data_IF_532606480377
#
_entry.id   IF_532606480377
#
_cell.length_a   1.000
_cell.length_b   1.000
_cell.length_c   1.000
_cell.angle_alpha   90.00
_cell.angle_beta   90.00
_cell.angle_gamma   90.00
#
_symmetry.space_group_name_H-M   'P 1'
#
loop_
_entity.id
_entity.type
_entity.pdbx_description
1 polymer ?
#
# COMPACT_ATOMS: atom_id res chain seq x y z
N UNK A 1 4.27 9.07 -36.97
CA UNK A 1 4.08 9.36 -35.36
C UNK A 1 4.39 8.34 -34.58
N UNK A 2 5.24 8.51 -33.08
CA UNK A 2 5.51 7.34 -32.66
C UNK A 2 4.75 7.43 -31.81
N UNK A 3 4.01 5.82 -31.83
CA UNK A 3 2.58 5.23 -30.66
C UNK A 3 3.11 6.33 -29.35
N UNK A 4 2.31 6.87 -28.71
CA UNK A 4 2.14 7.32 -27.23
C UNK A 4 2.08 6.36 -26.68
N UNK A 5 3.84 6.05 -25.76
CA UNK A 5 3.74 4.66 -25.05
C UNK A 5 3.33 5.28 -23.68
N UNK A 6 1.63 5.33 -23.42
CA UNK A 6 1.31 5.39 -22.21
C UNK A 6 1.63 4.65 -20.86
N UNK A 7 1.95 5.77 -19.82
CA UNK A 7 2.29 4.99 -18.85
C UNK A 7 2.18 4.12 -18.30
N UNK A 8 0.27 3.47 -18.62
CA UNK A 8 -0.66 2.77 -17.98
C UNK A 8 -0.09 1.72 -17.49
N UNK A 9 0.21 0.75 -19.18
CA UNK A 9 0.90 -0.56 -18.92
C UNK A 9 1.98 -0.82 -18.02
N UNK A 10 2.99 0.34 -17.91
CA UNK A 10 4.55 -0.67 -17.40
C UNK A 10 4.91 -0.25 -16.44
N UNK A 11 4.04 0.23 -15.15
CA UNK A 11 4.21 0.02 -14.15
C UNK A 11 3.89 -0.93 -13.44
N UNK A 12 3.13 -1.72 -14.19
CA UNK A 12 3.34 -3.24 -13.49
C UNK A 12 3.43 -4.18 -12.69
N UNK A 13 4.08 -4.60 -11.76
CA UNK A 13 5.16 -5.52 -11.42
C UNK A 13 6.00 -3.96 -10.28
N UNK A 14 6.03 -3.13 -10.81
CA UNK A 14 7.05 -2.01 -10.41
C UNK A 14 6.61 -1.77 -8.73
N UNK A 15 7.30 -1.47 -7.73
CA UNK A 15 7.66 -0.92 -6.42
C UNK A 15 7.69 0.62 -6.73
N UNK A 16 7.23 1.38 -6.02
CA UNK A 16 6.31 2.87 -6.16
C UNK A 16 6.37 2.41 -4.40
N UNK A 17 7.14 4.14 -3.89
CA UNK A 17 7.17 4.56 -2.73
C UNK A 17 6.50 5.92 -2.74
N UNK A 18 6.03 6.10 -2.33
CA UNK A 18 4.67 7.46 -1.76
C UNK A 18 5.44 7.54 -0.64
N UNK A 19 5.84 8.77 -0.18
CA UNK A 19 5.99 9.40 0.94
C UNK A 19 6.70 8.64 2.13
N UNK A 20 6.31 7.88 3.32
CA UNK A 20 7.03 6.43 3.77
C UNK A 20 5.92 5.21 3.29
N UNK A 21 5.58 4.98 2.60
CA UNK A 21 5.03 3.90 1.97
C UNK A 21 5.69 3.62 1.17
N UNK A 22 5.67 1.94 1.07
CA UNK A 22 6.34 1.23 -0.36
C UNK A 22 5.37 0.73 -0.78
N UNK A 23 4.96 0.62 -1.83
CA UNK A 23 3.72 -0.25 -2.41
C UNK A 23 4.03 -1.09 -4.07
N UNK A 24 3.17 -2.07 -4.25
CA UNK A 24 4.02 -3.03 -5.25
C UNK A 24 2.30 -3.03 -6.21
N UNK A 25 2.43 -2.21 -7.23
CA UNK A 25 1.46 -2.29 -8.12
C UNK A 25 1.42 -3.63 -8.99
N UNK A 26 -0.17 -4.01 -8.42
CA UNK A 26 -0.66 -5.33 -8.99
C UNK A 26 -0.74 -5.23 -10.42
N UNK A 27 -1.98 -3.92 -10.92
CA UNK A 27 -2.56 -4.42 -12.16
C UNK A 27 -3.01 -3.03 -12.28
N UNK A 28 -3.57 -2.30 -13.08
CA UNK A 28 -4.18 -0.66 -13.73
C UNK A 28 -5.59 -1.34 -13.72
N UNK A 29 -5.88 -0.60 -13.09
CA UNK A 29 -8.18 -0.68 -13.05
C UNK A 29 -8.34 0.21 -13.93
N UNK A 30 -8.09 1.42 -14.29
CA UNK A 30 -8.25 2.51 -15.10
C UNK A 30 -7.52 3.51 -15.84
N UNK A 31 -8.08 3.56 -16.56
CA UNK A 31 -7.28 5.46 -17.87
C UNK A 31 -8.30 6.26 -17.61
N UNK A 32 -8.19 7.62 -17.41
CA UNK A 32 -8.92 8.59 -17.47
C UNK A 32 -8.40 9.64 -17.82
N UNK A 33 -8.48 10.70 -18.95
CA UNK A 33 -7.93 11.93 -19.10
C UNK A 33 -6.28 11.99 -19.27
N UNK A 34 -5.68 12.38 -17.99
CA UNK A 34 -4.08 12.40 -17.81
C UNK A 34 -3.57 11.49 -16.52
N UNK A 35 -4.84 10.79 -16.01
CA UNK A 35 -4.47 9.84 -14.84
C UNK A 35 -5.03 8.30 -14.93
N UNK A 36 -4.11 7.85 -14.36
CA UNK A 36 -3.84 6.34 -14.22
C UNK A 36 -4.45 5.56 -12.67
N UNK A 37 -5.36 4.92 -12.69
CA UNK A 37 -5.55 4.15 -11.75
C UNK A 37 -5.08 2.75 -11.46
N UNK A 38 -4.64 2.83 -10.41
CA UNK A 38 -3.60 1.28 -10.23
C UNK A 38 -4.12 0.28 -9.16
N UNK A 39 -4.40 -0.98 -8.76
CA UNK A 39 -4.39 -1.71 -7.53
C UNK A 39 -3.24 -2.11 -6.95
N UNK A 40 -2.58 -1.45 -5.55
CA UNK A 40 -1.35 -1.65 -5.64
C UNK A 40 -1.49 -2.91 -4.17
N UNK A 41 -0.60 -3.51 -3.80
CA UNK A 41 -0.41 -4.08 -2.46
C UNK A 41 0.64 -3.13 -1.38
N UNK A 42 0.13 -2.58 -0.24
CA UNK A 42 0.95 -2.76 0.45
C UNK A 42 2.07 -3.22 1.02
N UNK A 43 3.31 -2.91 1.21
CA UNK A 43 4.55 -3.56 1.60
C UNK A 43 5.19 -2.91 2.82
N UNK A 44 3.95 -1.83 2.90
CA UNK A 44 4.90 -0.83 4.77
C UNK A 44 4.73 -2.10 5.64
N UNK A 45 4.00 -3.13 5.62
CA UNK A 45 3.85 -3.86 6.91
C UNK A 45 4.90 -5.45 6.75
N UNK A 46 5.96 -5.56 5.63
CA UNK A 46 6.62 -6.47 5.61
C UNK A 46 8.03 -6.09 6.56
N UNK A 47 8.07 -5.68 7.72
CA UNK A 47 8.68 -5.47 9.16
C UNK A 47 8.72 -6.82 9.29
N UNK A 48 9.66 -7.84 8.98
CA UNK A 48 9.43 -8.99 9.67
C UNK A 48 10.29 -8.45 11.18
N UNK A 49 9.19 -8.49 12.09
CA UNK A 49 9.43 -8.62 13.65
C UNK A 49 10.12 -9.35 14.17
N UNK A 50 11.23 -10.02 13.53
CA UNK A 50 12.07 -11.18 13.91
C UNK A 50 13.31 -11.00 14.72
N UNK A 51 12.78 -11.21 16.13
CA UNK A 51 13.58 -12.25 16.96
C UNK A 51 14.98 -11.15 17.29
N UNK A 52 15.44 -11.08 18.87
CA UNK A 52 16.24 -11.28 19.59
C UNK A 52 15.69 -10.75 20.91
N UNK A 53 16.29 -11.87 22.01
CA UNK A 53 17.27 -12.99 22.45
C UNK A 53 16.35 -13.05 23.72
N UNK A 54 16.25 -14.79 24.23
CA UNK A 54 16.91 -15.38 25.28
C UNK A 54 16.19 -14.19 26.95
N UNK A 55 14.92 -15.04 27.53
CA UNK A 55 14.68 -14.85 28.36
C UNK A 55 14.25 -15.79 29.34
N UNK A 56 15.29 -16.80 29.98
CA UNK A 56 15.26 -18.17 30.77
C UNK A 56 14.57 -17.14 32.15
N UNK A 57 13.70 -17.96 32.40
CA UNK A 57 12.43 -17.43 33.47
C UNK A 57 11.55 -18.16 33.98
N UNK A 58 11.59 -19.11 34.73
CA UNK A 58 11.23 -20.54 35.33
C UNK A 58 10.24 -19.90 36.02
N UNK A 59 8.91 -20.08 36.46
CA UNK A 59 8.00 -19.54 36.72
C UNK A 59 6.26 -19.75 36.99
N UNK A 60 6.23 -20.56 37.91
CA UNK A 60 5.12 -21.65 38.06
C UNK A 60 3.48 -20.77 37.92
N UNK A 61 2.66 -21.39 37.37
CA UNK A 61 1.55 -21.42 38.23
C UNK A 61 0.02 -20.84 38.06
N UNK A 62 -1.30 -21.52 37.66
CA UNK A 62 -2.35 -20.61 38.26
C UNK A 62 -3.40 -20.29 37.16
N UNK A 63 -4.21 -21.23 36.68
CA UNK A 63 -5.34 -21.05 36.23
C UNK A 63 -6.30 -20.07 36.43
N UNK A 64 -6.91 -19.19 35.90
CA UNK A 64 -8.50 -18.38 35.83
C UNK A 64 -8.68 -18.78 34.31
N UNK A 65 -9.79 -19.02 34.27
CA UNK A 65 -10.86 -18.93 33.45
C UNK A 65 -11.18 -17.39 33.50
N UNK A 66 -11.13 -16.46 32.83
CA UNK A 66 -12.01 -14.85 33.31
C UNK A 66 -11.96 -14.63 31.67
N UNK A 67 -13.25 -14.43 31.33
CA UNK A 67 -13.49 -13.91 29.79
C UNK A 67 -13.03 -12.39 29.67
N UNK A 68 -12.18 -12.26 28.73
CA UNK A 68 -11.81 -10.66 28.09
C UNK A 68 -12.13 -10.93 26.54
N UNK A 69 -12.71 -9.41 26.42
CA UNK A 69 -12.94 -9.36 25.02
C UNK A 69 -12.19 -9.45 24.61
N UNK A 70 -11.97 -9.37 22.73
CA UNK A 70 -11.62 -8.74 21.44
C UNK A 70 -10.87 -7.83 21.61
N UNK A 71 -9.37 -8.98 21.34
CA UNK A 71 -8.33 -8.53 20.10
C UNK A 71 -8.38 -9.45 19.32
N UNK A 72 -9.25 -9.24 18.20
CA UNK A 72 -8.79 -10.43 16.65
C UNK A 72 -7.53 -10.37 16.20
N UNK A 73 -6.65 -11.11 15.97
CA UNK A 73 -5.76 -11.46 15.32
C UNK A 73 -6.34 -10.88 14.28
N UNK A 74 -5.67 -9.30 13.81
CA UNK A 74 -5.70 -9.11 12.90
C UNK A 74 -5.07 -9.98 11.84
N UNK A 75 -5.09 -11.27 11.25
CA UNK A 75 -4.52 -11.63 10.06
C UNK A 75 -3.93 -10.55 9.11
N UNK A 76 -2.96 -11.33 9.22
CA UNK A 76 -1.64 -10.93 8.05
C UNK A 76 -2.37 -10.45 6.55
N UNK A 77 -3.36 -10.40 6.36
CA UNK A 77 -3.86 -10.10 4.85
C UNK A 77 -3.08 -8.82 4.32
N UNK A 78 -2.84 -9.25 3.11
CA UNK A 78 -2.47 -8.43 2.25
C UNK A 78 -3.23 -6.85 2.11
N UNK A 79 -3.02 -5.80 2.55
CA UNK A 79 -3.62 -4.55 2.88
C UNK A 79 -3.88 -4.03 1.14
N UNK A 80 -4.69 -3.94 0.25
CA UNK A 80 -4.79 -3.50 -0.67
C UNK A 80 -5.20 -2.24 -0.95
N UNK A 81 -4.84 -1.16 -1.90
CA UNK A 81 -4.95 -0.12 -1.97
C UNK A 81 -5.25 0.07 -3.26
N UNK A 82 -5.89 1.68 -3.86
CA UNK A 82 -6.14 2.06 -5.22
C UNK A 82 -4.82 3.65 -5.39
N UNK A 83 -4.23 3.20 -5.90
CA UNK A 83 -3.62 4.62 -6.26
C UNK A 83 -3.56 5.18 -7.76
N UNK A 84 -3.88 6.75 -7.61
CA UNK A 84 -4.09 7.11 -8.63
C UNK A 84 -3.04 8.41 -8.75
N UNK A 85 -2.64 8.08 -10.05
CA UNK A 85 -1.17 8.53 -10.60
C UNK A 85 -1.79 9.73 -11.95
N UNK A 86 -1.49 11.07 -11.64
CA UNK A 86 -1.83 11.85 -12.60
C UNK A 86 -0.82 12.36 -13.18
N UNK A 87 -0.69 12.36 -14.44
CA UNK A 87 0.88 13.19 -15.11
C UNK A 87 0.46 14.63 -15.94
N UNK A 88 1.80 15.44 -15.26
CA UNK A 88 1.19 16.91 -15.33
C UNK A 88 2.43 17.38 -16.52
N UNK A 89 1.96 17.24 -17.70
CA UNK A 89 2.77 18.12 -18.80
C UNK A 89 2.20 19.51 -19.51
N UNK A 90 1.09 20.62 -18.72
CA UNK A 90 0.85 21.71 -18.86
C UNK A 90 0.70 22.17 -17.73
N UNK A 91 0.73 23.35 -17.80
CA UNK A 91 0.08 23.93 -16.74
C UNK A 91 -1.47 24.26 -16.28
N UNK A 92 -2.13 24.15 -17.48
CA UNK A 92 -3.69 23.77 -17.19
C UNK A 92 -3.95 22.41 -16.49
N UNK A 93 -3.29 21.04 -16.92
CA UNK A 93 -3.10 19.68 -16.31
C UNK A 93 -2.61 20.35 -15.04
N UNK A 94 -1.77 20.77 -14.41
CA UNK A 94 -1.85 21.34 -12.76
C UNK A 94 -2.80 21.77 -12.28
N UNK A 95 -3.42 23.04 -12.89
CA UNK A 95 -4.56 23.82 -12.45
C UNK A 95 -5.65 22.69 -12.04
N UNK A 96 -5.88 21.70 -12.87
CA UNK A 96 -7.15 20.91 -13.08
C UNK A 96 -6.69 19.63 -11.78
N UNK A 97 -5.47 19.50 -11.86
CA UNK A 97 -4.98 18.25 -10.58
C UNK A 97 -5.02 18.70 -9.18
N UNK A 98 -4.87 19.94 -9.10
CA UNK A 98 -5.24 20.74 -7.45
C UNK A 98 -6.12 20.87 -7.23
N UNK A 99 -6.91 20.89 -8.06
CA UNK A 99 -8.33 21.45 -8.44
C UNK A 99 -9.49 19.97 -7.56
N UNK A 100 -8.62 18.83 -7.69
CA UNK A 100 -9.32 17.85 -7.69
C UNK A 100 -8.87 16.87 -6.21
N UNK A 101 -8.05 17.40 -6.18
CA UNK A 101 -6.88 16.99 -4.90
C UNK A 101 -7.37 17.49 -3.75
N UNK A 102 -8.38 19.01 -3.55
CA UNK A 102 -8.41 19.44 -2.41
C UNK A 102 -10.05 18.58 -2.19
#
# INVERSE_FOLDING_TARGET
MPPAEGLGPQLAGEKITVNSRTVSVVKQLGEGGFSFVYLVKDMSDAVPSSFNSVGDGSGSNSNRSGGGAQHQQQSNQPTFMVLKITSIHSRQQRDVAEKEAK
#
